data_IF_624926791634
#
_entry.id   IF_624926791634
#
_cell.length_a   1.000
_cell.length_b   1.000
_cell.length_c   1.000
_cell.angle_alpha   90.00
_cell.angle_beta   90.00
_cell.angle_gamma   90.00
#
_symmetry.space_group_name_H-M   'P 1'
#
loop_
_entity.id
_entity.type
_entity.pdbx_description
1 polymer ?
#
# COMPACT_ATOMS: atom_id res chain seq x y z
N UNK A 1 17.18 -11.05 24.42
CA UNK A 1 16.54 -10.47 23.20
C UNK A 1 16.59 -11.36 22.49
N UNK A 2 15.27 -12.59 22.29
CA UNK A 2 15.42 -13.79 21.26
C UNK A 2 15.22 -13.35 19.87
N UNK A 3 16.68 -14.47 19.29
CA UNK A 3 16.59 -14.22 17.58
C UNK A 3 16.12 -15.62 16.56
N UNK A 4 15.41 -14.85 15.30
CA UNK A 4 14.98 -16.47 15.20
C UNK A 4 15.60 -16.30 13.92
N UNK A 5 16.25 -17.68 13.38
CA UNK A 5 16.53 -18.50 12.30
C UNK A 5 15.69 -18.05 10.74
N UNK A 6 15.65 -17.92 9.30
CA UNK A 6 14.75 -17.79 8.44
C UNK A 6 13.65 -19.01 8.52
N UNK A 7 14.21 -20.32 9.10
CA UNK A 7 13.33 -21.21 9.27
C UNK A 7 12.72 -21.04 10.33
N UNK A 8 12.30 -20.66 11.76
CA UNK A 8 12.53 -20.44 12.43
C UNK A 8 10.85 -19.26 12.23
N UNK A 9 11.31 -18.26 11.86
CA UNK A 9 10.11 -17.64 10.91
C UNK A 9 9.20 -18.06 9.70
N UNK A 10 10.16 -18.54 9.17
CA UNK A 10 8.28 -19.06 8.39
C UNK A 10 7.81 -20.26 8.85
N UNK A 11 8.55 -20.74 10.09
CA UNK A 11 7.53 -22.07 10.51
C UNK A 11 6.58 -20.69 10.97
N UNK A 12 6.54 -19.84 11.71
CA UNK A 12 6.20 -19.06 12.24
C UNK A 12 4.82 -18.33 11.37
N UNK A 13 5.08 -17.59 10.59
CA UNK A 13 4.21 -17.35 9.26
C UNK A 13 3.33 -18.45 8.44
N UNK A 14 3.85 -20.05 8.42
CA UNK A 14 3.72 -20.89 7.53
C UNK A 14 1.97 -21.50 8.84
N UNK A 15 2.52 -21.25 10.30
CA UNK A 15 1.50 -21.62 10.92
C UNK A 15 0.53 -20.84 11.49
N UNK A 16 -0.07 -19.55 10.37
CA UNK A 16 -0.85 -18.68 9.95
C UNK A 16 -0.83 -18.36 11.57
N UNK A 17 -0.17 -17.83 12.69
CA UNK A 17 -0.31 -16.95 13.51
C UNK A 17 -0.22 -15.98 13.27
N UNK A 18 -1.18 -14.48 13.67
CA UNK A 18 -0.63 -12.67 13.78
C UNK A 18 0.85 -12.91 14.76
N UNK A 19 1.45 -11.61 13.71
CA UNK A 19 2.37 -11.37 13.42
C UNK A 19 3.30 -10.16 12.90
N UNK A 20 3.79 -9.36 13.57
CA UNK A 20 3.99 -7.88 13.11
C UNK A 20 5.43 -8.53 11.84
N UNK A 21 6.37 -8.27 10.92
CA UNK A 21 7.19 -8.28 10.28
C UNK A 21 7.56 -6.46 9.69
N UNK A 22 8.02 -6.37 10.88
CA UNK A 22 8.75 -4.68 10.67
C UNK A 22 10.05 -4.48 9.84
N UNK A 23 10.42 -3.78 9.16
CA UNK A 23 11.60 -3.53 8.46
C UNK A 23 12.19 -2.26 9.15
N UNK A 24 13.25 -1.76 9.98
CA UNK A 24 13.46 -0.76 10.74
C UNK A 24 14.76 -0.02 10.11
N UNK A 25 14.75 -0.74 8.90
CA UNK A 25 16.17 0.03 7.72
C UNK A 25 15.87 1.69 7.02
N UNK A 26 16.08 2.20 6.28
CA UNK A 26 16.04 3.07 5.67
C UNK A 26 14.96 3.38 5.31
N UNK A 27 13.80 3.94 4.59
CA UNK A 27 13.18 3.80 3.63
C UNK A 27 13.55 3.53 2.22
N UNK A 28 14.86 4.06 1.41
CA UNK A 28 15.63 3.73 0.70
C UNK A 28 15.87 2.59 0.59
N UNK A 29 16.29 2.23 1.49
CA UNK A 29 16.89 0.60 1.61
C UNK A 29 15.81 -0.35 1.53
N UNK A 30 14.67 -0.20 1.91
CA UNK A 30 13.37 -0.66 2.45
C UNK A 30 12.84 -1.05 0.34
N UNK A 31 13.18 0.48 0.18
CA UNK A 31 12.00 0.26 -1.14
C UNK A 31 12.95 -0.83 -2.20
N UNK A 32 14.13 -0.56 -2.31
CA UNK A 32 15.55 -1.26 -2.76
C UNK A 32 15.05 -2.50 -3.12
N UNK A 33 14.98 -2.85 -1.79
CA UNK A 33 14.75 -4.14 -1.70
C UNK A 33 14.62 -4.66 -0.28
N UNK A 34 12.97 -5.65 -0.12
CA UNK A 34 12.77 -5.78 1.39
C UNK A 34 11.99 -7.39 1.08
N UNK A 35 12.01 -7.64 2.07
CA UNK A 35 11.49 -9.00 2.60
C UNK A 35 9.47 -8.71 2.23
N UNK A 36 9.08 -9.85 1.58
CA UNK A 36 7.82 -9.56 0.82
C UNK A 36 6.91 -9.94 2.08
N UNK A 37 6.23 -8.76 2.31
CA UNK A 37 4.52 -9.45 3.04
C UNK A 37 5.31 -8.19 4.78
N UNK A 38 6.77 -8.07 4.60
CA UNK A 38 7.11 -6.47 5.87
C UNK A 38 6.43 -5.46 5.59
N UNK A 39 6.25 -4.58 6.52
CA UNK A 39 6.18 -3.25 6.97
C UNK A 39 7.27 -2.39 7.09
N UNK A 40 7.61 -1.43 6.80
CA UNK A 40 8.84 -0.11 6.52
C UNK A 40 8.28 0.55 7.56
N UNK A 41 9.15 0.47 8.99
CA UNK A 41 9.13 1.22 10.33
C UNK A 41 10.29 1.50 10.67
N UNK A 42 11.01 2.76 9.98
CA UNK A 42 12.51 3.11 10.26
C UNK A 42 13.13 3.22 11.62
N UNK A 43 14.00 2.69 12.09
CA UNK A 43 14.11 2.96 13.48
C UNK A 43 13.93 4.56 14.17
N UNK A 44 14.20 5.35 13.59
CA UNK A 44 13.62 6.90 14.09
C UNK A 44 12.48 6.78 14.17
N UNK A 45 10.98 5.93 13.56
CA UNK A 45 9.75 6.23 13.58
C UNK A 45 8.97 5.33 14.55
N UNK A 46 10.06 4.28 15.36
CA UNK A 46 9.37 3.48 16.07
C UNK A 46 8.47 4.03 17.50
N UNK A 47 9.17 4.97 18.26
CA UNK A 47 8.03 6.09 19.47
C UNK A 47 7.16 6.59 18.89
N UNK A 48 6.83 6.78 17.48
CA UNK A 48 5.57 7.59 16.99
C UNK A 48 4.72 6.95 16.19
N UNK A 49 4.71 5.65 15.54
CA UNK A 49 4.50 5.10 14.67
C UNK A 49 4.09 3.17 15.17
N UNK A 50 4.69 2.87 16.19
CA UNK A 50 4.42 1.43 16.60
C UNK A 50 3.50 1.00 16.92
N UNK A 51 2.80 1.55 17.62
CA UNK A 51 1.50 1.53 18.06
C UNK A 51 0.10 1.64 17.20
N UNK A 52 0.41 2.34 16.16
CA UNK A 52 -0.43 2.50 15.15
C UNK A 52 -0.72 1.18 14.10
N UNK A 53 0.87 0.59 14.20
CA UNK A 53 1.14 -0.30 13.00
C UNK A 53 1.06 -1.72 13.92
N UNK A 54 1.02 -1.91 15.31
CA UNK A 54 1.00 -3.45 15.81
C UNK A 54 0.42 -2.62 17.27
N UNK A 55 -0.71 -2.64 17.24
CA UNK A 55 -1.91 -1.95 18.52
C UNK A 55 -1.74 -3.51 19.45
N UNK A 56 -1.74 -4.64 19.48
CA UNK A 56 -1.77 -5.45 19.96
C UNK A 56 -0.42 -5.98 20.47
N UNK A 57 -0.07 -5.61 22.34
CA UNK A 57 1.20 -6.22 22.86
C UNK A 57 1.26 -7.22 22.69
N UNK A 58 0.66 -8.10 23.03
CA UNK A 58 1.00 -9.89 22.80
C UNK A 58 0.76 -10.24 21.71
N UNK A 59 1.07 -9.20 20.56
CA UNK A 59 1.39 -9.98 18.78
C UNK A 59 3.19 -10.12 18.89
N UNK A 60 3.55 -10.98 18.34
CA UNK A 60 4.42 -10.90 17.93
C UNK A 60 5.24 -10.45 17.18
N UNK A 61 6.42 -9.70 17.60
CA UNK A 61 6.92 -8.38 16.47
C UNK A 61 8.31 -9.22 16.12
N UNK A 62 8.50 -9.15 14.70
CA UNK A 62 9.97 -9.45 14.14
C UNK A 62 10.50 -8.71 13.57
N UNK A 63 11.39 -8.49 14.38
CA UNK A 63 12.34 -6.72 13.54
C UNK A 63 13.39 -7.13 12.50
N UNK A 64 13.15 -6.38 11.29
CA UNK A 64 13.99 -6.66 10.34
C UNK A 64 15.01 -5.77 10.44
N UNK A 65 16.62 -6.07 10.29
CA UNK A 65 17.39 -4.65 10.16
C UNK A 65 18.50 -5.61 9.03
N UNK A 66 19.81 -4.72 8.99
CA UNK A 66 20.57 -5.09 8.31
C UNK A 66 21.52 -6.18 9.04
N UNK A 67 21.15 -6.57 9.89
CA UNK A 67 21.22 -7.73 10.79
C UNK A 67 22.45 -7.18 11.58
N UNK A 68 22.70 -5.98 11.66
CA UNK A 68 23.79 -5.39 12.90
C UNK A 68 22.82 -4.36 13.76
N UNK A 69 23.94 -3.46 14.94
CA UNK A 69 23.36 -2.78 16.09
C UNK A 69 21.76 -2.32 16.28
N UNK A 70 21.63 -1.38 15.35
CA UNK A 70 20.15 -0.91 14.55
C UNK A 70 19.10 -2.13 15.04
N UNK A 71 18.96 -2.86 15.01
CA UNK A 71 18.32 -4.14 14.71
C UNK A 71 17.85 -4.46 16.40
N UNK A 72 18.99 -4.44 16.95
CA UNK A 72 18.54 -4.79 18.52
C UNK A 72 18.48 -3.48 19.39
N UNK A 73 19.23 -2.24 19.06
CA UNK A 73 18.49 -1.08 19.77
C UNK A 73 17.06 -1.40 19.22
N UNK A 74 16.26 -1.27 18.39
CA UNK A 74 14.77 -1.50 18.02
C UNK A 74 14.19 -2.01 18.82
N UNK A 75 14.60 -3.32 19.10
CA UNK A 75 13.92 -4.29 19.14
C UNK A 75 13.97 -3.91 21.10
N UNK A 76 14.77 -3.76 21.72
CA UNK A 76 15.04 -3.19 23.25
C UNK A 76 13.84 -1.56 23.14
N UNK A 77 13.68 -1.32 22.23
CA UNK A 77 13.12 -0.38 22.73
C UNK A 77 11.41 -0.40 22.52
N UNK A 78 11.37 -1.27 20.98
CA UNK A 78 10.03 -1.95 21.25
C UNK A 78 9.32 -2.62 22.46
N UNK A 79 10.86 -3.65 23.75
CA UNK A 79 10.17 -4.07 24.69
C UNK A 79 9.92 -2.96 25.96
N UNK A 80 10.63 -2.18 25.96
CA UNK A 80 10.63 -0.75 26.50
C UNK A 80 9.00 -0.42 26.81
N UNK A 81 8.31 -0.19 25.22
CA UNK A 81 7.29 0.31 24.78
C UNK A 81 6.22 -0.99 25.53
N UNK A 82 6.46 -2.18 26.09
CA UNK A 82 5.50 -2.84 26.61
C UNK A 82 5.33 -4.23 25.56
N UNK A 83 5.75 -4.33 24.56
CA UNK A 83 5.73 -5.41 23.70
C UNK A 83 6.47 -6.70 24.14
N UNK A 84 5.49 -7.71 24.41
CA UNK A 84 5.79 -9.03 25.19
C UNK A 84 6.71 -9.91 24.34
N UNK A 85 6.40 -9.64 23.18
CA UNK A 85 7.45 -10.90 22.38
C UNK A 85 8.20 -10.07 21.10
N UNK A 86 9.46 -9.48 21.27
CA UNK A 86 10.05 -8.70 20.54
C UNK A 86 11.18 -10.03 19.46
N UNK A 87 11.30 -10.42 18.65
CA UNK A 87 12.38 -11.33 17.96
C UNK A 87 13.34 -9.92 16.96
N UNK A 88 14.17 -10.76 16.93
CA UNK A 88 15.13 -10.24 15.49
C UNK A 88 15.33 -11.24 14.60
N UNK A 89 14.64 -11.20 13.46
CA UNK A 89 15.47 -12.34 12.40
C UNK A 89 16.70 -12.30 12.05
N UNK A 90 17.40 -12.99 12.28
CA UNK A 90 18.94 -13.24 12.35
C UNK A 90 19.21 -13.02 11.09
N UNK A 91 20.88 -12.27 11.13
CA UNK A 91 21.20 -11.81 10.14
C UNK A 91 20.33 -10.99 8.95
N UNK A 92 19.22 -10.53 9.32
CA UNK A 92 18.31 -9.47 8.59
C UNK A 92 17.93 -9.53 7.39
N UNK A 93 17.73 -8.46 6.76
CA UNK A 93 17.50 -8.61 5.19
C UNK A 93 18.91 -9.10 4.29
N UNK A 94 19.74 -8.90 4.73
CA UNK A 94 20.83 -9.67 3.91
C UNK A 94 20.93 -10.94 3.95
N UNK A 95 21.29 -11.71 5.28
CA UNK A 95 20.67 -13.20 5.13
C UNK A 95 19.55 -13.01 4.47
N UNK A 96 18.54 -12.80 4.19
CA UNK A 96 17.26 -12.98 3.63
C UNK A 96 17.53 -13.59 1.99
N UNK A 97 18.43 -12.31 2.04
CA UNK A 97 18.80 -12.37 0.42
C UNK A 97 19.86 -13.19 -0.17
N UNK A 98 20.92 -13.64 0.72
CA UNK A 98 21.54 -14.36 0.54
C UNK A 98 21.09 -15.59 0.49
N UNK A 99 20.37 -16.26 1.51
CA UNK A 99 19.45 -17.33 1.35
C UNK A 99 18.41 -17.65 -0.23
N UNK A 100 18.54 -17.05 -0.72
CA UNK A 100 17.52 -16.77 -2.11
C UNK A 100 16.61 -16.83 -2.15
N UNK A 101 16.05 -16.36 -1.07
CA UNK A 101 14.30 -16.01 -0.84
C UNK A 101 14.01 -14.62 -1.75
N UNK A 102 12.87 -14.99 -2.13
CA UNK A 102 11.83 -13.98 -2.47
C UNK A 102 12.08 -12.55 -2.31
N UNK A 103 11.95 -11.57 -3.11
CA UNK A 103 12.06 -9.97 -2.50
C UNK A 103 10.95 -9.22 -3.18
N UNK A 104 10.73 -7.94 -2.43
CA UNK A 104 10.01 -7.37 -3.26
C UNK A 104 10.63 -5.75 -3.28
N UNK A 105 10.66 -4.93 -3.88
CA UNK A 105 10.90 -3.66 -4.51
C UNK A 105 9.56 -2.67 -4.51
N UNK A 106 10.28 -1.49 -3.88
CA UNK A 106 9.27 -0.25 -4.12
C UNK A 106 8.03 -0.29 -2.67
N UNK A 107 7.05 0.74 -2.21
CA UNK A 107 6.08 0.83 -1.48
C UNK A 107 5.08 0.28 -1.71
N UNK A 108 4.44 -0.24 -0.87
CA UNK A 108 2.70 -0.68 -0.80
C UNK A 108 2.61 -2.12 -2.30
N UNK A 109 3.65 -2.35 -2.13
CA UNK A 109 3.58 -3.98 -3.17
C UNK A 109 2.41 -4.93 -2.72
N UNK A 110 1.85 -5.42 -1.76
CA UNK A 110 0.84 -5.76 -1.79
C UNK A 110 -0.53 -5.08 -2.62
N UNK A 111 -1.04 -4.21 -2.10
CA UNK A 111 -1.73 -3.65 -2.61
C UNK A 111 -1.76 -2.89 -4.49
N UNK A 112 -0.62 -3.09 -4.67
CA UNK A 112 -0.15 -2.47 -6.25
C UNK A 112 -0.63 -3.76 -6.74
N UNK A 113 0.00 -5.03 -6.57
CA UNK A 113 0.01 -5.89 -7.07
C UNK A 113 -1.72 -6.51 -7.52
N UNK A 114 -2.32 -6.59 -5.77
CA UNK A 114 -3.84 -6.33 -6.07
C UNK A 114 -4.77 -5.83 -7.05
N UNK A 115 -4.01 -4.52 -7.36
CA UNK A 115 -4.34 -3.43 -8.33
C UNK A 115 -4.36 -4.17 -9.54
N UNK A 116 -3.28 -4.49 -10.22
CA UNK A 116 -2.64 -5.15 -11.33
C UNK A 116 -3.11 -6.69 -11.44
N UNK A 117 -3.87 -7.08 -10.28
CA UNK A 117 -4.41 -8.60 -10.60
C UNK A 117 -6.26 -8.25 -10.68
N UNK A 118 -6.78 -7.08 -10.24
CA UNK A 118 -7.69 -6.91 -10.78
C UNK A 118 -8.08 -6.13 -12.40
N UNK A 119 -7.22 -5.12 -12.98
CA UNK A 119 -7.31 -4.58 -13.52
C UNK A 119 -6.92 -5.90 -15.00
N UNK A 120 -6.32 -6.26 -14.94
CA UNK A 120 -6.22 -7.80 -15.49
C UNK A 120 -7.37 -8.87 -15.43
N UNK A 121 -7.99 -9.06 -14.97
CA UNK A 121 -9.54 -10.05 -14.62
C UNK A 121 -10.38 -9.53 -14.38
N UNK A 122 -10.58 -8.46 -14.46
CA UNK A 122 -11.93 -7.56 -14.40
C UNK A 122 -12.03 -6.28 -15.85
N UNK A 123 -10.90 -6.56 -16.23
CA UNK A 123 -10.71 -6.17 -17.98
C UNK A 123 -11.33 -4.86 -17.58
N UNK A 124 -10.48 -3.90 -16.45
CA UNK A 124 -10.94 -2.53 -16.20
C UNK A 124 -10.78 -1.17 -17.40
N UNK A 125 -11.75 -0.68 -17.57
CA UNK A 125 -11.32 0.21 -18.28
C UNK A 125 -10.49 1.08 -18.66
N UNK A 126 -9.56 1.35 -19.23
CA UNK A 126 -8.75 2.67 -19.38
C UNK A 126 -8.87 3.64 -20.24
N UNK A 127 -8.57 4.97 -20.05
CA UNK A 127 -8.58 5.78 -20.87
C UNK A 127 -7.07 6.78 -21.36
N UNK A 128 -6.73 6.54 -22.57
CA UNK A 128 -5.43 7.15 -22.29
C UNK A 128 -5.59 8.84 -22.41
N UNK A 129 -4.42 9.41 -21.51
CA UNK A 129 -4.29 10.60 -21.04
C UNK A 129 -4.36 11.58 -22.01
N UNK A 130 -4.15 11.34 -23.23
CA UNK A 130 -4.09 12.43 -24.73
C UNK A 130 -5.89 12.69 -25.15
N UNK A 131 -6.12 11.21 -25.50
CA UNK A 131 -7.22 11.38 -25.72
C UNK A 131 -8.71 12.19 -24.75
N UNK A 132 -8.60 11.72 -23.37
CA UNK A 132 -8.95 12.72 -22.01
C UNK A 132 -9.11 13.68 -22.21
N UNK A 133 -7.59 14.38 -22.52
CA UNK A 133 -7.07 16.00 -23.00
C UNK A 133 -7.88 16.47 -23.81
N UNK A 134 -8.15 15.79 -24.91
CA UNK A 134 -8.87 16.14 -26.39
C UNK A 134 -10.27 16.08 -26.17
N UNK A 135 -10.91 15.24 -25.16
CA UNK A 135 -12.09 14.90 -25.06
C UNK A 135 -12.98 16.50 -24.14
N UNK A 136 -11.71 16.53 -23.01
CA UNK A 136 -11.94 18.03 -22.64
C UNK A 136 -11.76 19.53 -23.01
N UNK A 137 -11.10 18.87 -24.10
CA UNK A 137 -10.73 20.64 -24.70
C UNK A 137 -11.81 20.81 -25.54
N UNK A 138 -12.95 19.47 -25.98
CA UNK A 138 -13.74 19.33 -27.11
C UNK A 138 -14.97 19.70 -26.01
N UNK A 139 -14.82 19.73 -24.69
CA UNK A 139 -16.31 19.93 -23.71
C UNK A 139 -17.28 19.07 -23.96
N UNK A 140 -16.62 17.99 -23.93
CA UNK A 140 -17.39 16.55 -23.65
C UNK A 140 -18.16 16.53 -22.65
N UNK A 141 -19.25 15.50 -22.30
CA UNK A 141 -19.59 15.66 -21.05
C UNK A 141 -18.17 14.53 -20.10
N UNK A 142 -17.26 15.29 -19.05
CA UNK A 142 -17.00 14.02 -18.71
C UNK A 142 -16.74 14.50 -17.13
N UNK A 143 -16.55 13.84 -15.99
CA UNK A 143 -16.32 13.95 -14.30
C UNK A 143 -14.78 12.91 -14.53
N UNK A 144 -13.90 14.20 -14.38
CA UNK A 144 -12.25 13.42 -13.54
C UNK A 144 -12.59 14.01 -12.15
N UNK A 145 -12.32 12.32 -11.41
CA UNK A 145 -12.82 12.10 -10.03
C UNK A 145 -11.28 11.90 -9.74
N UNK A 146 -10.44 12.34 -8.72
CA UNK A 146 -9.04 11.91 -8.26
C UNK A 146 -9.48 10.81 -6.94
N UNK A 147 -9.14 9.70 -6.62
CA UNK A 147 -9.16 9.19 -5.85
C UNK A 147 -8.09 9.18 -4.90
N UNK A 148 -6.89 10.32 -4.64
CA UNK A 148 -5.70 10.32 -3.79
C UNK A 148 -6.61 11.31 -2.82
N UNK A 149 -5.39 10.75 -2.18
CA UNK A 149 -6.09 11.98 -0.20
C UNK A 149 -6.04 13.22 -1.02
N UNK A 150 -6.97 14.23 0.18
CA UNK A 150 -6.88 15.76 -0.12
C UNK A 150 -5.33 16.32 -0.22
N UNK A 151 -4.59 16.04 0.49
CA UNK A 151 -2.85 16.62 0.42
C UNK A 151 -2.57 16.66 -0.86
N UNK A 152 -2.50 15.31 -1.17
CA UNK A 152 -1.86 14.76 -2.62
C UNK A 152 -2.95 15.25 -3.74
N UNK A 153 -3.80 15.73 -3.85
CA UNK A 153 -4.87 16.32 -4.88
C UNK A 153 -4.25 18.09 -4.77
N UNK A 154 -3.95 18.61 -3.52
CA UNK A 154 -4.12 20.00 -3.19
C UNK A 154 -2.11 20.31 -3.52
N UNK A 155 -1.43 19.56 -4.34
CA UNK A 155 -0.05 19.23 -4.49
C UNK A 155 -0.15 19.82 -6.39
N UNK A 156 -1.16 18.64 -6.70
CA UNK A 156 -1.57 18.99 -8.24
C UNK A 156 -2.35 17.93 -8.58
N UNK A 157 -3.16 18.40 -9.27
CA UNK A 157 -4.32 17.29 -10.33
C UNK A 157 -4.68 17.60 -11.87
N UNK A 158 -5.19 17.23 -11.64
CA UNK A 158 -5.72 17.09 -13.65
C UNK A 158 -6.97 18.37 -13.55
N UNK A 159 -6.49 19.30 -14.16
CA UNK A 159 -7.56 20.49 -14.22
C UNK A 159 -9.10 20.28 -14.23
N UNK A 160 -10.12 20.45 -13.90
CA UNK A 160 -11.21 20.82 -13.79
C UNK A 160 -11.80 19.46 -12.43
N UNK A 161 -10.78 18.55 -12.82
CA UNK A 161 -10.89 17.28 -11.41
C UNK A 161 -11.85 17.52 -10.17
N UNK A 162 -12.15 16.18 -9.29
CA UNK A 162 -12.96 16.79 -7.99
C UNK A 162 -12.04 15.66 -7.34
N UNK A 163 -11.75 16.28 -6.28
CA UNK A 163 -11.07 15.31 -5.39
C UNK A 163 -12.09 14.06 -4.29
N UNK A 164 -12.48 12.67 -4.82
CA UNK A 164 -12.63 11.82 -3.98
C UNK A 164 -12.27 10.72 -3.72
N UNK A 165 -11.30 10.91 -2.28
CA UNK A 165 -10.71 9.48 -1.72
C UNK A 165 -11.52 8.87 -2.38
N UNK A 166 -10.57 7.48 -2.26
CA UNK A 166 -10.99 5.91 -2.74
C UNK A 166 -12.13 5.29 -1.94
N UNK A 167 -11.90 5.50 -1.12
CA UNK A 167 -13.34 4.90 0.15
C UNK A 167 -14.70 6.06 -0.17
N UNK A 168 -14.67 6.99 -0.22
CA UNK A 168 -15.49 8.18 -0.91
C UNK A 168 -16.63 7.73 -2.17
N UNK A 169 -16.09 7.28 -2.87
CA UNK A 169 -16.56 7.20 -4.07
C UNK A 169 -17.69 6.43 -4.20
N UNK A 170 -17.66 5.23 -3.47
CA UNK A 170 -19.21 4.53 -3.10
C UNK A 170 -20.18 5.80 -2.46
N UNK A 171 -19.85 6.51 -2.29
CA UNK A 171 -20.93 7.48 -1.99
C UNK A 171 -21.61 8.17 -2.65
N UNK A 172 -20.58 8.17 -3.44
CA UNK A 172 -21.09 9.35 -4.79
C UNK A 172 -21.45 8.77 -5.94
N UNK A 173 -21.40 7.47 -6.21
CA UNK A 173 -22.13 6.12 -7.24
C UNK A 173 -23.45 6.40 -7.28
N UNK A 174 -24.36 6.71 -6.50
CA UNK A 174 -25.51 7.22 -6.58
C UNK A 174 -26.11 8.23 -7.19
N UNK A 175 -25.06 9.47 -7.18
CA UNK A 175 -25.37 11.11 -7.83
C UNK A 175 -24.56 10.67 -9.03
N UNK A 176 -23.59 9.90 -9.56
CA UNK A 176 -23.15 9.67 -10.84
C UNK A 176 -23.99 8.89 -11.63
N UNK A 177 -24.95 7.92 -10.83
CA UNK A 177 -25.68 7.17 -12.26
C UNK A 177 -26.99 8.09 -12.79
N UNK A 178 -27.46 9.25 -11.69
CA UNK A 178 -27.95 10.26 -12.58
C UNK A 178 -27.83 10.96 -13.85
N UNK A 179 -26.47 10.76 -13.99
CA UNK A 179 -25.88 11.49 -14.97
C UNK A 179 -25.17 10.71 -16.43
N UNK A 180 -26.05 9.62 -16.95
CA UNK A 180 -25.80 8.22 -17.28
C UNK A 180 -25.05 8.75 -18.87
N UNK A 181 -25.04 10.10 -19.29
CA UNK A 181 -24.58 10.40 -20.49
C UNK A 181 -23.16 10.53 -20.26
N UNK A 182 -23.03 11.19 -19.09
CA UNK A 182 -21.57 11.67 -18.28
C UNK A 182 -20.38 10.77 -18.67
N UNK A 183 -19.26 10.66 -18.96
CA UNK A 183 -17.91 10.13 -18.96
C UNK A 183 -17.48 9.88 -17.79
N UNK A 184 -17.38 9.40 -16.69
CA UNK A 184 -16.87 9.08 -16.03
C UNK A 184 -15.00 8.71 -15.42
N UNK A 185 -13.90 9.37 -14.96
CA UNK A 185 -12.67 9.04 -15.18
C UNK A 185 -11.93 8.70 -13.88
N UNK A 186 -11.42 7.78 -13.52
CA UNK A 186 -10.78 7.72 -11.81
C UNK A 186 -9.62 7.90 -11.85
N UNK A 187 -9.01 8.98 -11.87
CA UNK A 187 -7.20 8.98 -11.89
C UNK A 187 -6.73 9.10 -10.50
N UNK A 188 -5.28 8.52 -10.33
CA UNK A 188 -4.64 8.96 -9.42
C UNK A 188 -3.31 9.57 -9.73
N UNK A 189 -2.42 9.12 -9.01
CA UNK A 189 -0.73 9.68 -9.29
C UNK A 189 -0.20 8.41 -10.00
N UNK A 190 -0.63 7.29 -9.81
CA UNK A 190 -0.18 6.32 -10.51
C UNK A 190 -1.25 5.30 -11.02
N UNK A 191 -1.63 3.84 -11.11
CA UNK A 191 -2.72 3.21 -11.70
C UNK A 191 -3.72 2.36 -10.45
N UNK A 192 -3.00 2.03 -9.40
CA UNK A 192 -4.04 1.19 -8.36
C UNK A 192 -4.77 1.61 -8.37
N UNK A 193 -5.21 3.26 -7.49
CA UNK A 193 -5.78 4.01 -7.17
C UNK A 193 -7.44 3.99 -8.32
N UNK A 194 -7.13 4.55 -9.34
CA UNK A 194 -7.74 4.84 -10.34
C UNK A 194 -8.42 3.50 -10.78
N UNK A 195 -7.34 2.49 -10.60
CA UNK A 195 -8.16 0.91 -11.30
C UNK A 195 -9.02 0.69 -10.29
N UNK A 196 -8.91 0.68 -8.91
CA UNK A 196 -9.75 0.09 -8.01
C UNK A 196 -11.11 0.70 -7.94
N UNK A 197 -11.03 1.83 -7.41
CA UNK A 197 -11.83 3.07 -7.80
C UNK A 197 -12.84 2.44 -9.08
N UNK A 198 -12.39 2.82 -10.12
CA UNK A 198 -12.75 2.12 -11.30
C UNK A 198 -13.43 0.97 -11.61
N UNK A 199 -13.10 -0.03 -10.95
CA UNK A 199 -13.86 -1.28 -10.47
C UNK A 199 -14.69 -1.20 -9.64
N UNK A 200 -14.71 -0.67 -8.46
CA UNK A 200 -15.60 -0.16 -7.61
C UNK A 200 -16.46 0.12 -7.90
N UNK A 201 -16.55 1.23 -8.77
CA UNK A 201 -18.36 2.12 -9.45
C UNK A 201 -18.66 0.89 -10.67
N UNK A 202 -17.91 0.40 -11.40
CA UNK A 202 -18.64 -0.91 -12.20
C UNK A 202 -19.34 -1.96 -11.36
N UNK A 203 -19.02 -2.40 -10.29
CA UNK A 203 -19.17 -3.00 -9.44
C UNK A 203 -20.80 -3.20 -8.75
N UNK A 204 -20.83 -1.65 -8.63
CA UNK A 204 -22.38 -0.63 -8.39
C UNK A 204 -22.92 -0.21 -9.57
N UNK A 205 -22.88 -1.24 -10.71
CA UNK A 205 -23.72 -0.55 -11.25
C UNK A 205 -23.25 0.31 -12.44
N UNK A 206 -22.14 1.30 -12.51
CA UNK A 206 -21.77 2.37 -13.54
C UNK A 206 -21.01 1.81 -15.06
N UNK A 207 -21.53 1.94 -16.00
CA UNK A 207 -20.77 1.36 -17.44
C UNK A 207 -20.10 2.35 -17.84
N UNK A 208 -20.11 3.45 -17.27
CA UNK A 208 -19.85 5.05 -18.12
C UNK A 208 -18.41 5.31 -17.25
N UNK A 209 -17.57 4.29 -16.62
CA UNK A 209 -16.18 4.75 -15.90
C UNK A 209 -14.97 3.75 -16.58
N UNK A 210 -14.12 4.83 -16.63
CA UNK A 210 -12.72 4.29 -16.64
C UNK A 210 -11.63 5.01 -15.74
N UNK A 211 -10.36 3.73 -15.76
CA UNK A 211 -9.60 4.53 -15.15
C UNK A 211 -8.10 5.42 -15.82
#
# INVERSE_FOLDING_TARGET
MAELSIAEFRTLAEAGKSHALLDIREPGEYNARHIPNSTSLPRRDIEFRLADLAPGRDIPIIVVGDGGERARLAAATMALNGYESVYLLRGGCPAWIEAGRPTATGTNVPSKRFGEEVHRKCEVPEIDPRELHLCMARGEPIRVLDARTPEEYGRFCIPGGINVPGGDLVLWAGDLKKEPGTRIVINCAGRTRGIIGTQTLRLLGLDNVSA
#
